data_IF_985733772951
#
_entry.id   IF_985733772951
#
_cell.length_a   1.000
_cell.length_b   1.000
_cell.length_c   1.000
_cell.angle_alpha   90.00
_cell.angle_beta   90.00
_cell.angle_gamma   90.00
#
_symmetry.space_group_name_H-M   'P 1'
#
loop_
_entity.id
_entity.type
_entity.pdbx_description
1 polymer ?
#
# COMPACT_ATOMS: atom_id res chain seq x y z
N UNK A 1 12.39 3.16 21.41
CA UNK A 1 10.94 3.81 21.42
C UNK A 1 10.36 4.16 23.00
N UNK A 2 10.16 5.29 23.30
CA UNK A 2 9.21 5.43 24.72
C UNK A 2 8.54 4.10 25.56
N UNK A 3 8.63 4.25 26.57
CA UNK A 3 7.12 3.35 27.16
C UNK A 3 6.06 3.63 26.89
N UNK A 4 5.86 5.10 26.89
CA UNK A 4 4.99 5.77 26.16
C UNK A 4 4.33 5.50 25.14
N UNK A 5 4.69 4.79 24.03
CA UNK A 5 4.64 5.01 22.61
C UNK A 5 4.46 3.31 22.60
N UNK A 6 4.89 2.92 23.29
CA UNK A 6 4.97 0.94 23.17
C UNK A 6 3.17 1.13 23.65
N UNK A 7 2.79 1.61 24.40
CA UNK A 7 1.16 1.45 25.46
C UNK A 7 0.63 2.31 24.46
N UNK A 8 0.47 3.46 23.81
CA UNK A 8 0.21 3.47 22.78
C UNK A 8 -0.31 2.93 21.41
N UNK A 9 0.54 1.54 21.19
CA UNK A 9 0.84 0.74 20.16
C UNK A 9 0.14 -0.26 20.60
N UNK A 10 -0.25 -0.58 21.45
CA UNK A 10 -0.96 -1.71 21.99
C UNK A 10 -2.28 -1.21 22.67
N UNK A 11 -2.53 0.09 22.90
CA UNK A 11 -4.01 0.09 22.82
C UNK A 11 -4.67 0.38 21.47
N UNK A 12 -3.61 1.38 20.58
CA UNK A 12 -4.13 0.75 19.00
C UNK A 12 -4.75 -0.33 18.73
N UNK A 13 -3.71 -1.59 19.01
CA UNK A 13 -3.93 -2.60 18.35
C UNK A 13 -5.66 -3.12 18.84
N UNK A 14 -5.51 -2.99 20.42
CA UNK A 14 -6.64 -3.22 21.47
C UNK A 14 -8.15 -2.56 20.87
N UNK A 15 -7.80 -1.41 20.47
CA UNK A 15 -9.17 -0.86 19.69
C UNK A 15 -9.38 -1.36 18.45
N UNK A 16 -8.56 -1.31 17.73
CA UNK A 16 -8.82 -2.10 16.20
C UNK A 16 -9.10 -3.39 16.70
N UNK A 17 -9.24 -3.83 17.71
CA UNK A 17 -9.89 -5.68 17.91
C UNK A 17 -11.37 -5.65 18.64
N UNK A 18 -11.45 -4.40 19.44
CA UNK A 18 -12.83 -4.44 19.70
C UNK A 18 -13.78 -3.11 19.77
N UNK A 19 -13.39 -2.66 18.25
CA UNK A 19 -14.08 -1.19 17.57
C UNK A 19 -13.60 -0.95 16.69
N UNK A 20 -14.38 -0.29 16.43
CA UNK A 20 -13.86 0.49 14.55
C UNK A 20 -13.38 1.91 14.72
N UNK A 21 -12.28 1.86 14.58
CA UNK A 21 -11.46 3.34 14.63
C UNK A 21 -12.07 3.88 13.55
N UNK A 22 -11.92 5.26 13.80
CA UNK A 22 -11.83 5.94 12.52
C UNK A 22 -10.94 7.18 12.25
N UNK A 23 -10.01 7.02 10.88
CA UNK A 23 -9.12 7.65 10.42
C UNK A 23 -9.42 9.36 9.88
N UNK A 24 -8.44 9.97 9.53
CA UNK A 24 -8.67 11.14 8.75
C UNK A 24 -9.64 11.35 7.47
N UNK A 25 -9.00 12.65 6.87
CA UNK A 25 -9.44 12.70 5.17
C UNK A 25 -8.45 13.29 4.90
N UNK A 26 -8.80 14.14 3.66
CA UNK A 26 -8.06 14.60 2.83
C UNK A 26 -7.23 15.54 3.52
N UNK A 27 -5.72 15.15 3.51
CA UNK A 27 -4.83 16.16 3.72
C UNK A 27 -4.37 17.54 2.81
N UNK A 28 -3.95 17.20 1.33
CA UNK A 28 -3.48 17.83 0.41
C UNK A 28 -4.60 19.05 0.11
N UNK A 29 -5.61 18.83 0.62
CA UNK A 29 -6.81 19.95 0.06
C UNK A 29 -7.15 20.99 1.49
N UNK A 30 -7.33 20.56 2.40
CA UNK A 30 -7.03 21.35 3.26
C UNK A 30 -5.92 22.20 3.92
N UNK A 31 -4.86 21.59 3.49
CA UNK A 31 -3.47 22.58 3.28
C UNK A 31 -3.55 23.47 2.49
N UNK A 32 -3.75 23.18 1.40
CA UNK A 32 -4.67 24.91 0.07
C UNK A 32 -5.27 25.90 0.35
N UNK A 33 -6.38 25.70 1.36
CA UNK A 33 -7.62 26.16 2.04
C UNK A 33 -6.88 26.80 3.37
N UNK A 34 -5.41 26.64 3.30
CA UNK A 34 -4.72 27.53 3.81
C UNK A 34 -3.85 28.57 3.57
N UNK A 35 -4.26 28.65 2.15
CA UNK A 35 -3.19 29.33 1.42
C UNK A 35 -1.78 29.70 1.26
N UNK A 36 -1.16 28.62 2.11
CA UNK A 36 0.32 28.58 1.88
C UNK A 36 0.91 29.30 0.81
N UNK A 37 2.06 30.34 0.72
CA UNK A 37 2.70 30.99 0.18
C UNK A 37 3.81 30.14 -0.60
N UNK A 38 4.67 31.00 -1.55
CA UNK A 38 6.30 29.91 -2.37
C UNK A 38 7.10 29.87 -1.31
N UNK A 39 7.38 31.28 -0.43
CA UNK A 39 8.05 31.03 0.54
C UNK A 39 8.07 29.99 1.41
N UNK A 40 6.72 29.93 1.82
CA UNK A 40 6.21 28.44 2.45
C UNK A 40 7.00 27.33 2.43
N UNK A 41 6.68 27.25 1.19
CA UNK A 41 7.33 25.85 0.49
C UNK A 41 8.79 26.14 -0.09
N UNK A 42 9.27 27.18 0.61
CA UNK A 42 10.97 26.98 0.30
C UNK A 42 11.01 27.14 -1.00
N UNK A 43 10.61 27.97 -2.12
CA UNK A 43 10.47 28.08 -3.29
C UNK A 43 10.07 26.17 -4.20
N UNK A 44 9.54 25.34 -3.49
CA UNK A 44 9.57 24.14 -3.87
C UNK A 44 8.10 23.66 -4.00
N UNK A 45 7.22 24.45 -4.60
CA UNK A 45 5.52 24.33 -4.84
C UNK A 45 5.24 23.14 -5.24
N UNK A 46 4.35 22.98 -4.53
CA UNK A 46 3.41 21.53 -4.29
C UNK A 46 4.21 20.37 -3.29
N UNK A 47 5.10 20.91 -2.84
CA UNK A 47 5.88 20.09 -1.83
C UNK A 47 5.77 20.20 -0.50
N UNK A 48 4.19 19.26 -0.27
CA UNK A 48 3.48 19.98 1.22
C UNK A 48 4.44 18.93 1.99
N UNK A 49 5.23 18.45 1.86
CA UNK A 49 6.32 17.53 3.04
C UNK A 49 7.15 19.13 3.88
N UNK A 50 7.56 19.53 3.06
CA UNK A 50 8.10 21.10 3.25
C UNK A 50 7.84 21.67 4.61
N UNK A 51 6.39 22.08 4.30
CA UNK A 51 5.41 22.58 5.60
C UNK A 51 5.61 21.96 6.82
N UNK A 52 5.94 20.69 7.49
CA UNK A 52 6.30 20.27 8.38
C UNK A 52 7.27 21.15 8.72
N UNK A 53 7.96 21.60 8.36
CA UNK A 53 9.40 22.17 9.22
C UNK A 53 9.03 23.89 8.61
N UNK A 54 8.84 23.99 7.85
CA UNK A 54 8.49 25.38 7.43
C UNK A 54 7.51 26.36 8.18
N UNK A 55 6.53 25.46 7.93
CA UNK A 55 4.86 25.66 8.49
C UNK A 55 4.30 24.52 9.25
N UNK A 56 4.76 24.04 9.99
CA UNK A 56 4.35 22.85 11.44
C UNK A 56 3.12 23.53 12.19
N UNK A 57 2.65 25.04 11.88
CA UNK A 57 1.21 25.50 12.48
C UNK A 57 0.70 25.15 11.54
N UNK A 58 0.18 25.08 10.42
CA UNK A 58 -0.38 24.72 9.30
C UNK A 58 -1.07 23.64 9.21
N UNK A 59 0.04 22.60 9.32
CA UNK A 59 0.03 21.08 9.17
C UNK A 59 -0.91 20.78 10.69
N UNK A 60 -0.39 21.65 12.13
CA UNK A 60 -1.62 20.99 13.29
C UNK A 60 -2.99 21.63 13.33
N UNK A 61 -3.07 22.60 12.51
CA UNK A 61 -4.65 23.12 12.44
C UNK A 61 -5.34 22.21 11.45
N UNK A 62 -4.67 21.31 10.57
CA UNK A 62 -5.43 20.25 9.66
C UNK A 62 -5.49 19.41 10.63
N UNK A 63 -4.76 18.70 11.33
CA UNK A 63 -4.59 17.64 12.10
C UNK A 63 -5.62 17.75 13.14
N UNK A 64 -6.14 19.43 13.96
CA UNK A 64 -6.70 19.72 15.06
C UNK A 64 -8.28 19.37 14.14
N UNK A 65 -8.29 20.21 13.28
CA UNK A 65 -9.87 19.93 12.70
C UNK A 65 -10.51 18.56 12.11
N UNK A 66 -9.71 18.06 11.77
CA UNK A 66 -10.17 16.48 12.06
C UNK A 66 -10.70 16.00 13.11
N UNK A 67 -9.42 16.22 14.47
CA UNK A 67 -9.68 15.60 15.91
C UNK A 67 -11.18 16.56 16.48
N UNK A 68 -11.16 17.93 16.33
CA UNK A 68 -12.59 18.45 16.38
C UNK A 68 -13.97 17.69 15.91
N UNK A 69 -13.77 17.08 14.60
CA UNK A 69 -14.33 16.08 13.93
C UNK A 69 -14.70 15.03 14.97
N UNK A 70 -13.74 14.12 15.70
CA UNK A 70 -13.43 13.43 16.71
C UNK A 70 -13.50 11.90 16.08
N UNK A 71 -12.59 12.02 15.42
CA UNK A 71 -11.45 10.67 14.53
C UNK A 71 -10.94 10.56 15.77
N UNK A 72 -10.17 9.47 15.63
CA UNK A 72 -9.26 8.54 16.26
C UNK A 72 -7.62 8.83 15.87
N UNK A 73 -7.79 8.48 14.97
CA UNK A 73 -6.30 8.64 14.36
C UNK A 73 -6.53 9.63 13.31
N UNK A 74 -5.09 10.42 12.67
CA UNK A 74 -4.47 11.06 11.80
C UNK A 74 -3.84 10.42 11.00
N UNK A 75 -3.62 11.02 9.99
CA UNK A 75 -2.38 10.46 8.85
C UNK A 75 -1.35 11.92 9.11
N UNK A 76 -0.44 11.06 8.72
CA UNK A 76 1.16 12.12 8.84
C UNK A 76 1.04 12.80 7.32
N UNK A 77 1.55 14.13 7.61
CA UNK A 77 1.83 14.79 6.02
C UNK A 77 2.89 14.65 5.64
N UNK A 78 3.09 13.48 5.00
CA UNK A 78 4.21 12.80 4.86
C UNK A 78 4.39 11.76 3.41
N UNK A 79 3.22 11.73 2.92
CA UNK A 79 2.70 11.20 1.84
C UNK A 79 3.86 11.24 0.51
N UNK A 80 4.31 12.69 0.51
CA UNK A 80 5.52 12.39 -0.18
C UNK A 80 6.49 12.40 0.02
N UNK A 81 7.01 11.80 0.88
CA UNK A 81 7.93 11.90 1.59
C UNK A 81 8.72 10.95 1.10
N UNK A 82 9.15 10.76 0.18
CA UNK A 82 9.91 9.23 -0.19
C UNK A 82 10.66 9.68 -1.47
N UNK A 83 12.06 8.86 -1.75
CA UNK A 83 12.80 9.13 -2.64
C UNK A 83 12.51 9.69 -3.80
N UNK A 84 11.36 8.81 -4.76
CA UNK A 84 11.24 9.88 -5.98
C UNK A 84 10.63 10.68 -6.20
N UNK A 85 9.54 11.23 -5.50
CA UNK A 85 8.56 12.20 -5.16
C UNK A 85 9.77 13.71 -4.37
N UNK A 86 10.42 13.09 -3.35
CA UNK A 86 12.20 14.62 -3.06
C UNK A 86 12.80 14.64 -3.79
N UNK A 87 12.66 13.71 -5.22
CA UNK A 87 13.88 13.97 -5.77
C UNK A 87 13.57 14.74 -6.99
N UNK A 88 11.98 14.91 -7.53
CA UNK A 88 11.51 15.77 -8.65
C UNK A 88 11.86 17.27 -7.78
N UNK A 89 12.43 17.39 -6.27
CA UNK A 89 12.34 18.88 -6.19
C UNK A 89 14.11 18.98 -5.65
N UNK A 90 15.00 17.85 -5.95
CA UNK A 90 16.55 18.11 -5.60
C UNK A 90 16.75 17.57 -3.97
N UNK A 91 15.67 17.20 -3.15
CA UNK A 91 15.85 16.96 -1.73
C UNK A 91 15.61 15.75 -1.15
N UNK A 92 16.03 14.74 -2.25
CA UNK A 92 15.38 13.44 -1.67
C UNK A 92 16.77 12.48 -0.32
N UNK A 93 17.37 13.61 0.02
CA UNK A 93 18.02 13.57 0.82
C UNK A 93 17.45 13.70 2.14
N UNK A 94 16.69 14.40 2.56
CA UNK A 94 15.25 14.98 3.45
C UNK A 94 14.77 14.00 3.60
N UNK A 95 14.61 12.83 3.37
CA UNK A 95 13.36 11.23 3.43
C UNK A 95 13.39 11.52 4.94
N UNK A 96 14.38 11.11 5.76
CA UNK A 96 13.79 11.04 7.22
C UNK A 96 13.99 12.18 7.90
N UNK A 97 14.16 13.45 7.89
CA UNK A 97 13.77 14.52 8.39
C UNK A 97 12.28 14.80 8.35
N UNK A 98 11.85 14.95 7.06
CA UNK A 98 10.12 15.55 6.64
C UNK A 98 9.67 14.65 7.29
N UNK A 99 9.77 13.02 7.21
CA UNK A 99 8.83 12.17 8.07
C UNK A 99 8.76 12.43 8.82
N UNK A 100 9.98 12.36 10.14
CA UNK A 100 9.98 12.80 11.35
C UNK A 100 9.55 13.96 11.97
N UNK A 101 9.73 14.76 10.76
CA UNK A 101 8.67 16.19 11.41
C UNK A 101 6.82 16.13 11.18
N UNK A 102 6.91 15.27 10.07
CA UNK A 102 5.23 15.06 9.96
C UNK A 102 4.79 14.54 11.06
N UNK A 103 5.34 13.34 11.17
CA UNK A 103 5.22 12.64 12.67
C UNK A 103 4.98 12.86 13.82
N UNK A 104 5.97 14.25 14.37
CA UNK A 104 5.81 14.81 15.34
C UNK A 104 5.06 15.80 15.36
N UNK A 105 4.68 16.61 14.32
CA UNK A 105 3.70 17.69 14.60
C UNK A 105 1.64 17.02 14.66
N UNK A 106 2.36 15.48 13.65
CA UNK A 106 0.41 14.68 13.80
C UNK A 106 0.61 14.26 15.72
N UNK A 107 1.73 14.27 16.00
CA UNK A 107 1.78 13.67 17.36
C UNK A 107 1.81 14.35 18.50
N UNK A 108 1.85 15.71 18.67
CA UNK A 108 2.02 17.31 19.08
C UNK A 108 0.50 17.12 19.27
N UNK A 109 -0.40 17.27 18.14
CA UNK A 109 -1.84 17.60 18.18
C UNK A 109 -2.68 16.14 18.57
N UNK A 110 -2.09 15.06 18.32
CA UNK A 110 -2.77 13.50 19.10
C UNK A 110 -2.74 13.58 20.56
N UNK A 111 -1.34 13.95 21.06
CA UNK A 111 -1.69 14.44 22.32
C UNK A 111 -2.76 15.74 22.93
N UNK A 112 -1.99 16.49 22.59
CA UNK A 112 -3.17 17.71 23.00
C UNK A 112 -4.57 17.31 23.23
N UNK A 113 -4.99 16.80 22.22
CA UNK A 113 -6.11 15.61 22.44
C UNK A 113 -6.54 14.86 23.34
N UNK A 114 -5.64 13.95 23.61
CA UNK A 114 -5.82 12.56 24.36
C UNK A 114 -5.91 13.67 25.78
N UNK A 115 -4.68 14.53 25.89
CA UNK A 115 -4.85 15.54 27.39
C UNK A 115 -6.24 16.02 27.54
N UNK A 116 -6.83 16.73 26.54
CA UNK A 116 -8.30 17.59 27.06
C UNK A 116 -9.42 16.64 27.43
N UNK A 117 -9.36 15.15 26.90
CA UNK A 117 -10.87 14.63 27.27
C UNK A 117 -10.17 13.45 27.65
N UNK A 118 -9.45 12.70 27.48
CA UNK A 118 -8.49 11.34 28.08
C UNK A 118 -8.89 10.35 27.61
N UNK A 119 -9.56 10.60 25.92
CA UNK A 119 -9.48 9.37 24.78
C UNK A 119 -8.64 9.50 23.94
N UNK A 120 -7.60 8.05 24.25
CA UNK A 120 -6.52 7.88 22.98
C UNK A 120 -6.85 8.55 21.41
N UNK A 121 -5.16 8.46 20.96
CA UNK A 121 -5.81 9.27 19.63
C UNK A 121 -4.43 8.97 19.06
N UNK A 122 -4.24 8.44 18.41
CA UNK A 122 -3.03 7.90 17.17
C UNK A 122 -2.67 8.28 15.89
N UNK A 123 -1.27 8.16 15.77
CA UNK A 123 -0.96 8.43 14.41
C UNK A 123 -0.44 8.04 13.89
N UNK A 124 -0.65 7.42 12.20
CA UNK A 124 -0.92 6.71 11.57
C UNK A 124 0.03 7.68 10.52
N UNK A 125 1.44 7.39 10.62
CA UNK A 125 2.72 7.25 9.40
C UNK A 125 2.64 7.11 8.08
N UNK A 126 1.84 8.14 7.22
CA UNK A 126 2.05 7.89 5.50
C UNK A 126 2.94 7.48 5.19
N UNK A 127 3.04 6.64 3.77
CA UNK A 127 4.15 6.25 3.31
C UNK A 127 3.34 5.49 1.99
N UNK A 128 3.40 6.96 1.05
CA UNK A 128 3.06 7.04 -0.37
C UNK A 128 3.74 6.63 -1.49
N UNK A 129 3.30 6.10 -2.47
CA UNK A 129 3.54 5.46 -3.57
C UNK A 129 4.92 6.20 -4.44
N UNK A 130 4.72 7.54 -3.69
CA UNK A 130 6.00 8.01 -5.08
C UNK A 130 5.56 7.96 -6.64
N UNK A 131 6.46 8.52 -7.26
CA UNK A 131 6.33 8.74 -9.20
C UNK A 131 6.86 8.02 -9.89
N UNK A 132 7.59 6.86 -9.43
CA UNK A 132 8.47 5.90 -9.65
C UNK A 132 7.76 4.23 -9.77
N UNK A 133 7.59 3.54 -10.74
CA UNK A 133 6.90 2.33 -10.46
C UNK A 133 7.97 1.48 -11.19
N UNK A 134 8.73 0.62 -10.21
CA UNK A 134 9.48 -0.46 -10.43
C UNK A 134 9.07 -1.68 -11.42
N UNK A 135 8.27 -2.22 -11.93
CA UNK A 135 7.09 -3.03 -12.35
C UNK A 135 7.34 -2.36 -14.12
N UNK A 136 7.63 -1.09 -14.00
CA UNK A 136 8.24 -0.59 -16.02
C UNK A 136 9.26 -0.02 -15.33
N UNK A 137 10.16 -0.52 -14.45
CA UNK A 137 11.62 -0.22 -14.78
C UNK A 137 12.25 1.33 -14.03
N UNK A 138 11.27 1.93 -13.87
CA UNK A 138 11.31 3.39 -13.48
C UNK A 138 12.45 3.98 -12.86
N UNK A 139 12.74 3.11 -11.77
CA UNK A 139 13.68 3.11 -10.62
C UNK A 139 13.50 1.63 -9.73
N UNK A 140 15.03 1.04 -9.89
CA UNK A 140 15.20 -0.15 -8.89
C UNK A 140 14.48 -0.16 -7.77
N UNK A 141 14.00 -1.85 -7.77
CA UNK A 141 13.51 -2.13 -6.47
C UNK A 141 14.56 -1.79 -4.81
N UNK A 142 15.61 -2.15 -5.02
CA UNK A 142 16.59 -1.90 -4.03
C UNK A 142 16.72 -0.24 -3.62
N UNK A 143 16.59 0.41 -4.61
CA UNK A 143 16.83 1.59 -4.59
C UNK A 143 15.54 2.04 -3.65
N UNK A 144 14.31 1.81 -3.80
CA UNK A 144 12.74 2.41 -3.53
C UNK A 144 12.52 1.60 -2.05
N UNK A 145 12.94 0.39 -2.29
CA UNK A 145 12.73 -0.69 -0.84
C UNK A 145 14.12 0.51 0.72
N UNK A 146 14.94 0.90 0.17
CA UNK A 146 16.00 1.59 1.15
C UNK A 146 15.44 3.15 1.72
N UNK A 147 15.12 3.21 0.17
CA UNK A 147 14.60 4.86 0.29
C UNK A 147 12.97 4.75 2.10
N UNK A 148 12.08 3.40 1.73
CA UNK A 148 10.95 3.29 2.07
C UNK A 148 11.54 3.05 3.79
N UNK A 149 12.57 2.24 4.17
CA UNK A 149 12.90 2.12 4.96
C UNK A 149 13.61 3.53 6.05
N UNK A 150 14.14 4.55 5.06
CA UNK A 150 14.19 5.89 5.84
C UNK A 150 13.21 6.31 6.25
N UNK A 151 12.18 6.75 5.46
CA UNK A 151 10.94 7.09 5.83
C UNK A 151 10.15 6.42 6.57
N UNK A 152 10.07 4.84 6.88
CA UNK A 152 9.40 4.30 8.28
C UNK A 152 10.04 4.89 9.35
N UNK A 153 11.73 4.54 9.35
CA UNK A 153 12.18 5.00 10.34
C UNK A 153 12.37 6.50 11.07
N UNK A 154 11.97 7.33 9.99
CA UNK A 154 11.76 8.85 10.47
C UNK A 154 9.98 8.73 10.81
N UNK A 155 9.42 7.95 10.30
CA UNK A 155 7.75 7.80 11.12
C UNK A 155 8.08 7.78 12.20
N UNK A 156 8.54 6.66 12.72
CA UNK A 156 8.79 5.87 13.88
C UNK A 156 9.22 7.16 15.42
N UNK A 157 10.74 7.57 14.80
CA UNK A 157 11.18 8.35 15.10
C UNK A 157 10.30 9.73 15.65
N UNK A 158 9.82 10.01 14.69
CA UNK A 158 8.60 11.16 15.35
C UNK A 158 7.62 10.54 16.06
N UNK A 159 7.19 9.78 16.28
CA UNK A 159 5.97 8.81 16.82
C UNK A 159 4.67 8.29 16.18
N UNK A 160 4.72 8.08 15.20
CA UNK A 160 3.91 7.44 14.84
C UNK A 160 3.80 5.81 15.47
N UNK A 161 2.73 5.72 15.37
CA UNK A 161 1.44 4.65 16.32
C UNK A 161 1.92 3.23 15.66
N UNK A 162 1.22 3.32 14.33
CA UNK A 162 0.98 2.38 13.04
C UNK A 162 1.98 3.14 11.96
N UNK A 163 2.39 1.70 11.26
CA UNK A 163 2.87 2.82 9.63
C UNK A 163 1.71 2.36 8.07
N UNK A 164 1.40 3.24 7.74
CA UNK A 164 0.39 3.44 6.94
C UNK A 164 0.59 3.43 5.29
N UNK A 165 1.02 2.05 4.50
CA UNK A 165 1.52 2.04 3.41
C UNK A 165 0.08 2.26 2.66
N UNK A 166 -0.12 3.36 1.32
CA UNK A 166 -1.46 3.29 0.82
C UNK A 166 -1.18 4.03 -0.72
N UNK A 167 -2.30 4.25 -0.71
CA UNK A 167 -2.68 4.44 -2.51
C UNK A 167 -1.62 3.57 -3.21
N UNK A 168 -1.15 2.64 -3.27
CA UNK A 168 -0.31 1.55 -3.80
C UNK A 168 -0.99 1.14 -5.18
N UNK A 169 -0.44 0.84 -6.46
CA UNK A 169 -0.92 1.23 -7.92
C UNK A 169 0.23 0.35 -8.46
N UNK A 170 1.23 -0.07 -7.97
CA UNK A 170 1.84 -1.12 -8.47
C UNK A 170 2.27 -2.15 -7.46
N UNK A 171 2.29 -3.36 -7.45
CA UNK A 171 2.79 -4.84 -6.37
C UNK A 171 4.23 -4.66 -6.00
N UNK A 172 4.88 -4.60 -6.96
CA UNK A 172 6.30 -4.44 -6.66
C UNK A 172 6.74 -3.23 -5.89
N UNK A 173 6.15 -2.17 -6.44
CA UNK A 173 6.92 -0.87 -5.10
C UNK A 173 5.68 -1.27 -4.02
N UNK A 174 4.38 -1.72 -3.69
CA UNK A 174 4.01 -2.06 -2.72
C UNK A 174 5.31 -2.87 -1.64
N UNK A 175 5.35 -4.04 -2.51
CA UNK A 175 6.46 -4.99 -1.73
C UNK A 175 7.70 -4.26 -1.19
N UNK A 176 8.14 -3.27 -1.80
CA UNK A 176 9.32 -2.77 -1.67
C UNK A 176 9.09 -1.64 -0.40
N UNK A 177 8.25 -1.21 -0.19
CA UNK A 177 7.34 -0.30 0.90
C UNK A 177 7.26 -0.99 1.86
N UNK A 178 6.22 -2.49 1.61
CA UNK A 178 6.17 -3.21 2.82
C UNK A 178 7.90 -3.86 3.41
N UNK A 179 8.68 -4.00 2.71
CA UNK A 179 10.03 -4.36 3.27
C UNK A 179 10.94 -3.82 3.90
N UNK A 180 10.95 -2.70 3.22
CA UNK A 180 11.82 -1.20 3.41
C UNK A 180 11.43 -0.93 4.94
N UNK A 181 10.04 -0.75 4.62
CA UNK A 181 9.09 -0.57 6.49
C UNK A 181 9.81 -1.49 7.61
N UNK A 182 9.39 -2.83 7.14
CA UNK A 182 9.66 -4.06 7.85
C UNK A 182 11.65 -4.01 8.55
N UNK A 183 12.54 -3.95 7.27
CA UNK A 183 13.39 -3.54 7.59
C UNK A 183 14.43 -2.40 8.63
N UNK A 184 13.33 -1.45 8.89
CA UNK A 184 13.43 -0.48 9.44
C UNK A 184 12.88 -0.24 10.88
N UNK A 185 11.70 -0.98 11.23
CA UNK A 185 11.35 -1.36 11.99
C UNK A 185 12.22 -2.98 12.57
N UNK A 186 12.97 -3.44 12.30
CA UNK A 186 13.65 -4.61 12.82
C UNK A 186 15.08 -3.89 13.09
N UNK A 187 15.52 -2.66 12.63
CA UNK A 187 16.54 -2.46 12.66
C UNK A 187 16.79 -1.37 14.05
N UNK A 188 15.63 -1.13 14.49
CA UNK A 188 15.20 -0.08 15.39
C UNK A 188 14.63 -1.00 16.83
N UNK A 189 14.19 -2.22 16.68
CA UNK A 189 14.07 -3.24 17.54
C UNK A 189 12.45 -3.17 17.87
N UNK A 190 11.86 -2.86 16.85
CA UNK A 190 10.25 -2.25 17.21
C UNK A 190 9.46 -3.22 16.22
N UNK A 191 8.49 -2.91 17.49
CA UNK A 191 6.78 -4.16 16.77
C UNK A 191 5.43 -2.98 16.70
N UNK A 192 5.43 -2.42 15.06
CA UNK A 192 4.54 -1.12 14.78
C UNK A 192 3.58 -2.07 13.74
N UNK A 193 2.22 -1.60 14.25
CA UNK A 193 1.35 -2.24 12.95
C UNK A 193 1.76 -1.83 11.67
N UNK A 194 1.68 -2.45 10.57
CA UNK A 194 2.10 -2.17 9.19
C UNK A 194 0.51 -2.37 8.27
N UNK A 195 -0.10 -1.21 8.16
CA UNK A 195 -1.28 -1.16 7.71
C UNK A 195 -0.78 -1.07 5.67
N UNK A 196 -1.63 -1.80 4.96
CA UNK A 196 -1.71 -1.86 3.21
C UNK A 196 -3.01 -1.55 2.79
N UNK A 197 -2.86 -0.30 2.04
CA UNK A 197 -4.17 0.13 1.33
C UNK A 197 -3.60 0.37 -0.22
N UNK A 198 -4.29 -0.57 -1.37
CA UNK A 198 -4.04 -0.67 -2.41
C UNK A 198 -5.29 0.07 -3.14
N UNK A 199 -4.93 0.66 -4.33
CA UNK A 199 -5.83 1.86 -4.92
C UNK A 199 -6.22 1.04 -6.13
N UNK A 200 -7.18 0.62 -6.28
CA UNK A 200 -8.34 0.22 -7.56
C UNK A 200 -9.21 1.26 -7.72
N UNK A 201 -8.41 1.28 -9.49
CA UNK A 201 -9.24 2.02 -10.32
C UNK A 201 -10.67 1.66 -10.59
N UNK A 202 -11.44 2.35 -11.16
CA UNK A 202 -12.81 2.07 -11.98
C UNK A 202 -12.99 1.09 -13.06
N UNK A 203 -11.79 0.65 -13.31
CA UNK A 203 -11.55 -0.33 -14.61
C UNK A 203 -11.70 -2.07 -13.42
N UNK A 204 -11.34 -1.74 -12.07
CA UNK A 204 -11.53 -2.69 -11.38
C UNK A 204 -10.38 -3.80 -11.06
N UNK A 205 -9.36 -3.46 -11.62
CA UNK A 205 -8.19 -3.48 -11.42
C UNK A 205 -6.81 -1.97 -10.29
N UNK A 206 -6.07 -2.61 -10.00
CA UNK A 206 -4.87 -1.60 -10.07
C UNK A 206 -4.30 -1.24 -11.17
N UNK A 207 -3.54 0.31 -11.24
CA UNK A 207 -2.78 0.52 -12.42
C UNK A 207 -2.36 -0.12 -13.61
N UNK A 208 -1.44 -0.70 -12.90
CA UNK A 208 -0.74 -2.19 -13.61
C UNK A 208 -1.84 -3.24 -14.29
N UNK A 209 -3.10 -3.38 -14.21
CA UNK A 209 -3.40 -4.25 -13.84
C UNK A 209 -3.77 -5.56 -13.02
N UNK A 210 -3.36 -5.51 -11.71
CA UNK A 210 -3.39 -6.29 -10.48
C UNK A 210 -4.65 -6.47 -10.02
N UNK A 211 -5.64 -7.48 -9.87
CA UNK A 211 -6.44 -7.83 -9.19
C UNK A 211 -6.75 -8.07 -7.55
N UNK A 212 -7.48 -7.54 -6.92
CA UNK A 212 -7.75 -7.37 -5.73
C UNK A 212 -6.98 -9.07 -5.08
N UNK A 213 -7.34 -9.86 -5.58
CA UNK A 213 -6.76 -11.17 -5.22
C UNK A 213 -5.73 -11.40 -5.34
N UNK A 214 -4.47 -10.98 -6.21
CA UNK A 214 -3.35 -11.05 -6.57
C UNK A 214 -2.77 -10.07 -5.33
N UNK A 215 -3.57 -8.84 -4.89
CA UNK A 215 -2.80 -7.86 -4.28
C UNK A 215 -2.58 -8.81 -2.83
N UNK A 216 -3.80 -9.48 -2.46
CA UNK A 216 -4.15 -9.78 -1.14
C UNK A 216 -3.01 -11.11 -1.03
N UNK A 217 -3.14 -11.90 -2.28
CA UNK A 217 -2.24 -13.12 -2.14
C UNK A 217 -0.60 -12.81 -2.36
N UNK A 218 -0.20 -11.99 -2.43
CA UNK A 218 0.94 -11.23 -2.43
C UNK A 218 1.33 -10.20 -1.48
N UNK A 219 1.30 -10.07 -0.47
CA UNK A 219 0.79 -9.02 0.27
C UNK A 219 0.72 -9.57 2.16
N UNK A 220 -0.48 -10.41 2.37
CA UNK A 220 -0.77 -11.03 3.44
C UNK A 220 0.26 -11.73 3.79
N UNK A 221 1.15 -12.56 3.22
CA UNK A 221 2.18 -13.09 3.44
C UNK A 221 3.50 -12.52 4.12
N UNK A 222 3.37 -11.06 3.63
CA UNK A 222 4.56 -10.10 4.25
C UNK A 222 4.07 -10.34 5.39
N UNK A 223 3.04 -10.77 6.41
CA UNK A 223 3.02 -9.98 7.20
C UNK A 223 2.32 -8.97 7.99
N UNK A 224 2.21 -8.08 7.10
CA UNK A 224 1.02 -6.92 7.14
C UNK A 224 0.27 -7.14 8.31
N UNK A 225 -0.54 -6.35 9.15
CA UNK A 225 -1.65 -6.09 10.43
C UNK A 225 -3.10 -5.93 9.70
N UNK A 226 -2.79 -5.26 8.66
CA UNK A 226 -4.39 -4.81 7.94
C UNK A 226 -4.00 -4.42 6.40
N UNK A 227 -5.05 -5.16 5.83
CA UNK A 227 -5.42 -5.17 4.20
C UNK A 227 -6.46 -4.02 3.67
N UNK A 228 -6.14 -3.12 3.23
CA UNK A 228 -7.44 -2.27 2.56
C UNK A 228 -7.65 -1.61 1.29
N UNK A 229 -8.21 -0.85 1.34
CA UNK A 229 -8.61 0.18 -0.12
C UNK A 229 -8.65 1.61 0.38
N UNK A 230 -8.02 2.55 -0.50
CA UNK A 230 -7.98 3.78 -0.38
C UNK A 230 -8.18 4.28 -1.61
N UNK A 231 -8.76 5.68 -2.05
CA UNK A 231 -8.22 6.37 -3.05
C UNK A 231 -9.18 6.40 -4.46
N UNK A 232 -8.29 6.34 -5.48
CA UNK A 232 -9.21 6.52 -6.97
C UNK A 232 -10.83 6.59 -6.83
N UNK A 233 -11.28 5.93 -6.25
CA UNK A 233 -12.88 5.71 -6.74
C UNK A 233 -13.45 6.14 -5.14
N UNK A 234 -15.00 6.10 -5.21
CA UNK A 234 -15.96 6.20 -4.16
C UNK A 234 -16.19 4.92 -3.71
N UNK A 235 -17.00 4.73 -2.38
CA UNK A 235 -17.40 3.58 -1.43
C UNK A 235 -18.10 2.69 -2.67
N UNK A 236 -18.93 2.92 -3.73
CA UNK A 236 -19.73 2.04 -4.37
C UNK A 236 -18.80 1.15 -5.26
N UNK A 237 -18.01 1.60 -5.62
CA UNK A 237 -16.53 0.95 -6.40
C UNK A 237 -16.13 0.20 -5.73
N UNK A 238 -15.42 0.57 -4.65
CA UNK A 238 -14.67 -0.34 -3.51
C UNK A 238 -15.78 -1.37 -3.02
N UNK A 239 -16.84 -1.56 -2.97
CA UNK A 239 -17.92 -2.74 -2.64
C UNK A 239 -17.35 -4.19 -2.75
N UNK A 240 -17.15 -4.39 -4.20
CA UNK A 240 -16.39 -6.00 -4.74
C UNK A 240 -15.88 -5.92 -4.26
N UNK A 241 -14.38 -5.44 -4.43
CA UNK A 241 -13.27 -5.61 -3.93
C UNK A 241 -12.79 -5.73 -2.43
N UNK A 242 -13.85 -5.18 -1.38
CA UNK A 242 -13.81 -5.05 -0.04
C UNK A 242 -14.65 -6.77 0.43
N UNK A 243 -15.87 -6.64 -0.28
CA UNK A 243 -16.12 -8.37 0.07
C UNK A 243 -15.28 -8.88 -0.20
N UNK A 244 -14.28 -9.40 -1.79
CA UNK A 244 -13.78 -10.08 -1.80
C UNK A 244 -12.64 -10.28 -0.88
N UNK A 245 -12.11 -9.11 -0.24
CA UNK A 245 -10.95 -9.05 1.05
C UNK A 245 -11.48 -9.54 2.22
N UNK A 246 -12.90 -9.54 2.09
CA UNK A 246 -13.68 -9.54 3.74
C UNK A 246 -13.81 -11.35 3.61
N UNK A 247 -14.22 -12.00 2.20
CA UNK A 247 -13.98 -13.52 2.57
C UNK A 247 -12.59 -14.03 2.63
N UNK A 248 -11.77 -13.44 1.95
CA UNK A 248 -10.37 -14.61 1.94
C UNK A 248 -9.31 -14.10 2.61
N UNK A 249 -9.74 -12.57 3.27
CA UNK A 249 -8.19 -12.20 4.48
C UNK A 249 -8.48 -12.47 5.99
N UNK A 250 -7.26 -12.98 6.19
CA UNK A 250 -7.14 -13.74 7.65
C UNK A 250 -6.98 -12.51 8.55
N UNK A 251 -6.55 -11.02 7.71
CA UNK A 251 -6.29 -9.93 8.71
C UNK A 251 -7.35 -9.43 8.36
N UNK A 252 -7.15 -7.98 9.87
CA UNK A 252 -8.19 -6.89 9.55
C UNK A 252 -8.76 -6.06 8.23
N UNK A 253 -9.19 -5.55 7.77
CA UNK A 253 -9.73 -4.58 6.89
C UNK A 253 -9.66 -2.82 7.08
N UNK A 254 -9.37 -1.76 6.16
CA UNK A 254 -9.47 -1.03 6.48
C UNK A 254 -10.24 -0.51 4.98
N UNK A 255 -10.88 0.54 5.04
CA UNK A 255 -11.53 1.34 3.75
C UNK A 255 -11.31 3.35 3.81
N UNK A 256 -10.63 4.05 2.86
CA UNK A 256 -10.53 4.93 3.29
C UNK A 256 -10.88 5.70 1.35
N UNK A 257 -12.46 5.76 1.25
CA UNK A 257 -12.22 6.13 -0.44
C UNK A 257 -12.49 7.43 -0.69
N UNK A 258 -12.71 7.92 -1.75
CA UNK A 258 -12.91 9.76 -1.99
C UNK A 258 -14.64 9.63 -1.67
N UNK A 259 -14.22 10.71 -1.81
CA UNK A 259 -15.83 11.48 -1.20
C UNK A 259 -16.51 11.35 -3.02
N UNK A 260 -16.64 10.88 -3.19
CA UNK A 260 -16.74 10.11 -4.87
C UNK A 260 -16.23 9.94 -6.15
N UNK A 261 -16.17 9.87 -6.82
CA UNK A 261 -15.05 10.18 -8.06
C UNK A 261 -15.28 11.44 -8.63
N UNK A 262 -13.95 12.13 -8.93
CA UNK A 262 -14.15 13.63 -8.97
C UNK A 262 -14.71 14.00 -10.75
N UNK A 263 -15.19 15.07 -10.55
CA UNK A 263 -16.16 15.52 -11.39
C UNK A 263 -15.83 17.24 -11.99
N UNK A 264 -15.29 17.25 -12.99
CA UNK A 264 -14.31 18.22 -13.60
C UNK A 264 -15.49 19.52 -13.76
N UNK A 265 -14.90 20.59 -12.84
CA UNK A 265 -15.90 21.55 -13.31
C UNK A 265 -14.65 22.88 -13.38
N UNK A 266 -15.93 24.16 -13.43
CA UNK A 266 -15.24 25.33 -14.17
C UNK A 266 -13.97 25.91 -12.89
N UNK A 267 -14.24 25.45 -11.59
CA UNK A 267 -12.80 26.00 -10.38
C UNK A 267 -12.23 24.69 -10.05
N UNK A 268 -12.27 23.37 -11.12
CA UNK A 268 -11.06 22.48 -11.08
C UNK A 268 -12.13 21.62 -10.42
N UNK A 269 -11.34 20.38 -9.68
CA UNK A 269 -12.25 18.80 -9.05
C UNK A 269 -13.01 19.10 -8.32
N UNK A 270 -14.32 18.10 -8.49
CA UNK A 270 -15.26 18.32 -7.46
C UNK A 270 -15.61 17.24 -6.77
N UNK A 271 -15.67 16.71 -5.62
CA UNK A 271 -16.16 15.26 -5.11
C UNK A 271 -17.05 15.84 -5.09
N UNK A 272 -18.33 14.78 -5.54
CA UNK A 272 -20.05 14.86 -5.28
C UNK A 272 -20.56 14.03 -3.95
N UNK A 273 -19.71 13.27 -3.46
CA UNK A 273 -20.56 12.50 -2.36
C UNK A 273 -20.70 13.28 -1.19
N UNK A 274 -22.00 13.28 -0.54
CA UNK A 274 -22.00 13.92 0.07
C UNK A 274 -22.10 13.36 1.75
N UNK A 275 -21.50 14.17 2.81
CA UNK A 275 -21.03 13.62 3.90
C UNK A 275 -21.61 12.07 4.71
N UNK A 276 -23.28 12.52 4.45
CA UNK A 276 -23.97 11.35 5.07
C UNK A 276 -24.05 10.35 4.16
N UNK A 277 -23.98 10.36 2.83
CA UNK A 277 -23.47 9.47 2.13
C UNK A 277 -22.40 8.33 2.48
N UNK A 278 -21.38 9.17 2.13
CA UNK A 278 -20.02 8.50 2.86
C UNK A 278 -20.33 7.54 4.14
N UNK A 279 -21.03 8.33 5.36
CA UNK A 279 -21.17 7.68 6.41
C UNK A 279 -22.55 6.94 6.15
N UNK A 280 -23.44 6.61 5.52
CA UNK A 280 -24.06 5.64 5.56
C UNK A 280 -23.35 4.31 4.95
N UNK A 281 -22.18 4.78 3.80
CA UNK A 281 -21.10 3.74 2.92
C UNK A 281 -20.39 2.99 4.45
N UNK A 282 -19.65 3.52 5.01
CA UNK A 282 -19.02 3.55 6.26
C UNK A 282 -19.54 2.24 6.79
N UNK A 283 -20.62 3.05 7.27
CA UNK A 283 -21.60 2.07 8.40
C UNK A 283 -21.85 0.62 7.75
N UNK A 284 -22.31 0.59 6.55
CA UNK A 284 -22.53 -0.64 5.97
C UNK A 284 -21.53 -1.84 5.67
N UNK A 285 -19.82 -0.85 5.25
CA UNK A 285 -19.06 -1.54 5.26
C UNK A 285 -18.85 -2.27 6.21
N UNK A 286 -18.53 -1.60 7.61
CA UNK A 286 -18.61 -1.88 9.32
C UNK A 286 -19.38 -3.29 9.44
N UNK A 287 -20.57 -3.20 9.16
CA UNK A 287 -21.78 -4.19 9.19
C UNK A 287 -21.65 -5.97 8.26
N UNK A 288 -20.97 -5.26 7.14
CA UNK A 288 -21.15 -6.35 6.06
C UNK A 288 -20.09 -7.09 5.73
N UNK A 289 -18.55 -6.56 5.95
CA UNK A 289 -17.30 -6.45 5.33
C UNK A 289 -16.77 -6.58 6.81
N UNK A 290 -16.88 -6.07 7.93
CA UNK A 290 -16.41 -6.17 9.12
C UNK A 290 -14.76 -5.03 9.34
N UNK A 291 -15.28 -3.85 8.79
CA UNK A 291 -14.02 -3.19 8.75
C UNK A 291 -13.72 -2.66 10.05
N UNK A 292 -12.61 -2.79 10.39
CA UNK A 292 -11.82 -2.30 11.72
C UNK A 292 -11.24 -0.97 11.72
N UNK A 293 -11.25 -0.35 10.46
CA UNK A 293 -10.42 0.76 10.40
C UNK A 293 -11.27 1.36 9.28
N UNK A 294 -11.57 2.92 9.55
CA UNK A 294 -12.35 3.84 8.22
C UNK A 294 -12.03 4.92 8.28
N UNK A 295 -12.25 5.58 7.18
CA UNK A 295 -12.04 6.97 6.79
C UNK A 295 -11.97 7.75 5.71
N UNK A 296 -11.57 8.38 5.86
CA UNK A 296 -11.27 9.50 3.61
C UNK A 296 -10.24 9.80 3.22
N UNK A 297 -10.32 9.94 1.85
CA UNK A 297 -9.29 10.09 1.15
C UNK A 297 -9.54 11.55 0.75
N UNK A 298 -9.22 11.82 -1.07
CA UNK A 298 -9.81 12.87 -1.62
C UNK A 298 -11.11 13.11 -1.84
N UNK A 299 -10.86 14.55 -1.59
CA UNK A 299 -12.00 15.01 -0.97
C UNK A 299 -12.99 14.95 -0.32
N UNK A 300 -12.58 14.27 0.79
CA UNK A 300 -12.88 13.64 1.98
C UNK A 300 -13.11 15.35 3.22
N UNK A 301 -13.82 16.06 4.15
CA UNK A 301 -13.70 17.12 4.94
C UNK A 301 -14.24 16.65 6.29
N UNK A 302 -13.44 17.27 7.43
CA UNK A 302 -13.80 17.41 8.94
C UNK A 302 -15.30 17.04 8.93
N UNK A 303 -16.15 17.76 7.91
CA UNK A 303 -17.83 17.35 8.33
C UNK A 303 -18.10 15.80 7.68
N UNK A 304 -17.33 15.36 6.90
CA UNK A 304 -17.19 13.69 6.23
C UNK A 304 -17.06 12.73 7.39
N UNK A 305 -15.90 13.64 8.40
CA UNK A 305 -15.32 12.20 9.06
C UNK A 305 -16.57 12.72 10.18
N UNK A 306 -17.02 13.77 10.37
CA UNK A 306 -17.69 13.93 11.97
C UNK A 306 -19.57 12.98 11.78
N UNK A 307 -19.78 12.44 10.53
CA UNK A 307 -20.81 12.04 10.42
C UNK A 307 -20.30 10.78 10.19
N UNK A 308 -18.92 10.38 9.64
CA UNK A 308 -18.60 9.01 9.74
C UNK A 308 -18.86 8.64 11.51
N UNK A 309 -18.06 9.49 12.46
CA UNK A 309 -17.68 8.84 13.97
C UNK A 309 -18.91 9.34 14.32
N UNK A 310 -20.07 9.99 13.95
CA UNK A 310 -21.33 9.61 14.50
C UNK A 310 -22.12 8.35 13.99
N UNK A 311 -22.23 8.01 12.81
CA UNK A 311 -22.32 6.52 12.56
C UNK A 311 -22.10 5.22 13.66
N UNK A 312 -20.45 4.97 13.35
CA UNK A 312 -19.92 4.02 13.34
C UNK A 312 -19.74 4.43 14.94
N UNK A 313 -19.66 4.86 15.92
CA UNK A 313 -19.21 5.38 17.27
C UNK A 313 -20.07 3.93 17.81
N UNK A 314 -18.94 3.22 18.63
CA UNK A 314 -19.31 2.04 19.69
C UNK A 314 -19.45 0.62 18.67
N UNK A 315 -19.73 1.30 17.26
CA UNK A 315 -19.63 -0.20 16.52
C UNK A 315 -18.28 -1.11 16.76
N UNK A 316 -18.86 -2.61 16.97
CA UNK A 316 -17.97 -3.92 16.69
C UNK A 316 -17.57 -3.79 15.57
N UNK A 317 -16.15 -4.60 15.13
CA UNK A 317 -15.77 -5.01 14.11
C UNK A 317 -17.34 -6.28 13.11
N UNK A 318 -17.97 -6.74 12.27
CA UNK A 318 -18.99 -7.58 11.96
C UNK A 318 -17.99 -8.78 11.88
N UNK A 319 -18.15 -10.01 12.85
CA UNK A 319 -17.30 -11.11 12.67
C UNK A 319 -17.07 -11.69 11.42
N UNK A 320 -15.82 -11.95 11.22
CA UNK A 320 -15.57 -12.61 9.54
C UNK A 320 -15.58 -14.37 9.87
N UNK A 321 -15.62 -14.65 8.93
CA UNK A 321 -15.06 -16.27 9.22
C UNK A 321 -14.70 -16.22 7.55
N UNK A 322 -12.80 -15.61 7.27
CA UNK A 322 -11.85 -15.94 5.95
C UNK A 322 -11.82 -17.45 5.40
N UNK A 323 -11.85 -17.70 4.29
CA UNK A 323 -11.76 -18.46 3.60
C UNK A 323 -11.03 -18.35 2.76
N UNK A 324 -9.51 -18.36 3.16
CA UNK A 324 -8.24 -18.07 2.47
C UNK A 324 -7.96 -18.90 1.48
N UNK A 325 -7.90 -18.99 0.33
CA UNK A 325 -7.18 -20.07 -0.78
C UNK A 325 -6.05 -19.79 -0.50
N UNK A 326 -5.02 -20.96 -0.41
CA UNK A 326 -3.99 -21.10 -0.34
C UNK A 326 -3.45 -20.98 -2.31
N UNK A 327 -2.70 -20.01 -2.49
CA UNK A 327 -2.03 -20.13 -4.41
C UNK A 327 -0.72 -19.30 -4.19
N UNK A 328 -0.71 -18.47 -5.59
CA UNK A 328 0.34 -18.04 -6.23
C UNK A 328 -0.18 -16.91 -6.61
N UNK A 329 0.42 -15.89 -7.25
CA UNK A 329 0.02 -14.27 -7.49
C UNK A 329 1.05 -14.07 -8.67
N UNK A 330 0.56 -13.73 -9.67
CA UNK A 330 1.02 -13.08 -11.21
C UNK A 330 0.94 -11.52 -10.70
N UNK A 331 1.68 -10.78 -11.10
CA UNK A 331 1.62 -9.42 -11.16
C UNK A 331 -0.02 -9.15 -11.65
N UNK A 332 -1.20 -9.63 -12.50
CA UNK A 332 -2.18 -9.46 -12.08
C UNK A 332 -3.31 -10.27 -12.00
N UNK A 333 -3.30 -11.41 -11.23
CA UNK A 333 -3.87 -12.66 -10.99
C UNK A 333 -3.54 -13.77 -10.24
N UNK A 334 -4.55 -13.95 -9.09
CA UNK A 334 -4.18 -15.18 -8.27
C UNK A 334 -4.58 -16.12 -8.64
N UNK A 335 -3.72 -17.14 -8.67
CA UNK A 335 -4.26 -18.65 -9.13
C UNK A 335 -4.11 -19.91 -7.82
N UNK A 336 -5.09 -20.02 -7.46
CA UNK A 336 -5.51 -21.09 -6.28
C UNK A 336 -4.44 -22.48 -6.64
N UNK A 337 -4.03 -23.00 -5.75
CA UNK A 337 -3.05 -24.59 -5.46
C UNK A 337 -4.35 -25.55 -5.99
N UNK A 338 -5.40 -25.44 -5.72
CA UNK A 338 -6.32 -26.24 -5.76
C UNK A 338 -7.06 -25.78 -6.73
N UNK A 339 -7.44 -26.98 -7.42
CA UNK A 339 -8.04 -26.66 -8.96
C UNK A 339 -9.91 -27.45 -8.70
N UNK A 340 -10.63 -26.93 -8.89
CA UNK A 340 -11.63 -27.91 -8.97
C UNK A 340 -11.91 -28.91 -9.96
N UNK A 341 -11.42 -28.97 -10.99
CA UNK A 341 -11.97 -29.88 -12.38
C UNK A 341 -10.78 -30.31 -13.00
N UNK A 342 -9.52 -30.13 -12.41
CA UNK A 342 -8.22 -30.37 -12.73
C UNK A 342 -7.06 -30.74 -11.94
N UNK A 343 -6.22 -31.16 -12.39
CA UNK A 343 -4.64 -31.35 -11.69
C UNK A 343 -4.46 -29.74 -11.40
N UNK A 344 -3.36 -29.09 -10.93
CA UNK A 344 -2.18 -28.44 -10.99
C UNK A 344 -1.71 -28.32 -12.07
N UNK A 345 -1.50 -27.72 -13.18
CA UNK A 345 -0.46 -27.67 -14.22
C UNK A 345 0.88 -26.79 -13.94
N UNK A 346 1.64 -27.47 -13.89
CA UNK A 346 3.05 -26.25 -13.66
C UNK A 346 4.17 -26.11 -15.29
N UNK A 347 3.60 -25.32 -16.15
CA UNK A 347 4.17 -25.62 -17.71
C UNK A 347 5.84 -25.48 -17.26
N UNK A 348 6.60 -26.58 -18.03
CA UNK A 348 7.88 -27.01 -18.38
C UNK A 348 8.96 -26.51 -19.36
N UNK A 349 8.06 -25.67 -20.05
CA UNK A 349 9.14 -25.10 -21.31
C UNK A 349 9.87 -24.36 -21.28
N UNK A 350 9.74 -23.46 -20.30
CA UNK A 350 10.48 -22.49 -19.80
C UNK A 350 11.76 -22.95 -18.43
N UNK A 351 11.85 -24.20 -19.13
CA UNK A 351 13.18 -25.01 -18.01
C UNK A 351 14.51 -24.98 -18.87
N UNK A 352 15.37 -24.84 -18.54
CA UNK A 352 16.63 -24.64 -19.73
C UNK A 352 17.16 -26.85 -20.05
N UNK A 353 17.04 -27.27 -18.76
CA UNK A 353 17.24 -28.81 -18.66
C UNK A 353 15.89 -29.51 -19.12
N UNK A 354 15.12 -29.06 -19.27
CA UNK A 354 13.93 -29.82 -19.83
C UNK A 354 13.83 -29.54 -20.87
N UNK A 355 13.55 -28.32 -21.41
CA UNK A 355 13.34 -27.62 -23.35
C UNK A 355 14.61 -27.03 -23.67
N UNK A 356 15.29 -28.28 -25.07
CA UNK A 356 15.94 -27.90 -25.65
C UNK A 356 15.76 -26.55 -26.34
N UNK A 357 14.27 -26.21 -26.87
CA UNK A 357 14.58 -25.11 -27.51
C UNK A 357 14.40 -23.78 -26.36
N UNK A 358 13.89 -23.64 -25.27
CA UNK A 358 14.39 -22.93 -24.51
C UNK A 358 15.91 -22.48 -23.79
N UNK A 359 16.38 -23.41 -24.03
CA UNK A 359 18.02 -23.67 -23.75
C UNK A 359 18.94 -22.70 -24.84
N UNK A 360 18.35 -23.32 -26.22
CA UNK A 360 19.35 -22.59 -27.23
C UNK A 360 18.51 -21.09 -27.27
N UNK A 361 17.61 -20.64 -27.02
CA UNK A 361 17.24 -19.57 -27.11
C UNK A 361 17.82 -19.05 -25.88
N UNK A 362 17.76 -19.15 -24.54
CA UNK A 362 18.41 -18.49 -23.55
C UNK A 362 19.70 -18.60 -23.90
N UNK A 363 20.93 -19.47 -24.63
CA UNK A 363 22.27 -19.24 -24.74
C UNK A 363 22.89 -18.41 -25.51
N UNK A 364 21.52 -18.31 -27.06
CA UNK A 364 22.11 -17.20 -27.75
C UNK A 364 21.35 -15.66 -27.46
N UNK A 365 20.91 -15.49 -26.45
CA UNK A 365 20.08 -14.31 -25.99
C UNK A 365 18.80 -14.05 -26.34
N UNK A 366 17.94 -14.96 -27.26
CA UNK A 366 17.11 -14.74 -28.02
C UNK A 366 15.61 -14.76 -27.29
N UNK A 367 15.69 -13.47 -26.11
CA UNK A 367 14.94 -13.20 -24.80
C UNK A 367 13.64 -13.29 -25.34
N UNK A 368 13.05 -12.90 -26.19
CA UNK A 368 11.84 -12.86 -26.95
C UNK A 368 11.36 -14.33 -27.02
N UNK A 369 11.90 -14.61 -27.63
CA UNK A 369 11.61 -16.40 -27.63
C UNK A 369 11.22 -17.09 -26.27
N UNK A 370 11.85 -16.92 -25.63
CA UNK A 370 12.19 -17.57 -24.57
C UNK A 370 10.24 -16.69 -23.63
N UNK A 371 10.27 -15.92 -23.97
CA UNK A 371 8.84 -15.30 -23.51
C UNK A 371 7.30 -15.88 -24.32
N UNK A 372 8.15 -15.77 -25.70
CA UNK A 372 6.77 -16.67 -26.28
C UNK A 372 6.59 -17.54 -25.90
N UNK A 373 7.98 -18.64 -25.97
CA UNK A 373 7.32 -20.11 -24.94
C UNK A 373 6.22 -20.18 -23.81
N UNK A 374 7.05 -18.91 -23.13
CA UNK A 374 5.91 -18.87 -21.90
C UNK A 374 4.39 -18.30 -22.35
N UNK A 375 4.20 -17.28 -23.02
CA UNK A 375 2.69 -16.91 -23.57
C UNK A 375 2.18 -18.34 -24.09
N UNK A 376 3.05 -19.54 -25.03
CA UNK A 376 2.47 -20.63 -25.74
C UNK A 376 2.10 -21.62 -24.53
N UNK A 377 2.32 -21.22 -23.75
CA UNK A 377 2.12 -22.51 -22.32
C UNK A 377 1.33 -21.63 -22.00
N UNK A 378 1.31 -20.52 -21.49
CA UNK A 378 -0.42 -19.73 -20.68
C UNK A 378 -2.06 -20.12 -21.61
N UNK A 379 -1.46 -20.11 -23.31
CA UNK A 379 -2.50 -20.84 -23.77
C UNK A 379 -2.67 -21.89 -24.51
N UNK A 380 -1.89 -22.72 -23.63
CA UNK A 380 -2.54 -24.25 -23.72
C UNK A 380 -2.38 -24.82 -22.33
N UNK A 381 -3.12 -23.59 -21.61
CA UNK A 381 -3.82 -24.24 -19.93
C UNK A 381 -2.78 -24.14 -18.86
N UNK A 382 -1.86 -23.80 -18.92
CA UNK A 382 -0.42 -23.99 -17.74
C UNK A 382 -1.62 -23.33 -16.26
N UNK A 383 -0.95 -23.53 -15.18
CA UNK A 383 -1.57 -22.70 -14.12
C UNK A 383 -0.44 -21.80 -13.59
N UNK A 384 0.88 -22.17 -14.09
CA UNK A 384 1.99 -21.81 -13.46
C UNK A 384 2.91 -21.92 -14.62
N UNK A 385 3.95 -21.12 -14.85
CA UNK A 385 5.27 -21.43 -15.61
C UNK A 385 6.14 -21.75 -14.30
N UNK A 386 6.65 -22.83 -15.08
CA UNK A 386 8.71 -22.77 -14.66
C UNK A 386 9.56 -22.15 -15.10
N UNK A 387 9.91 -21.37 -14.36
CA UNK A 387 11.27 -21.17 -15.04
C UNK A 387 12.69 -21.55 -14.38
N UNK A 388 13.70 -22.12 -14.94
CA UNK A 388 14.62 -22.73 -15.03
C UNK A 388 16.01 -22.05 -15.65
N UNK A 389 16.64 -21.74 -15.38
CA UNK A 389 17.65 -21.12 -16.35
C UNK A 389 19.45 -21.75 -15.76
N UNK A 390 18.99 -22.83 -15.26
CA UNK A 390 20.71 -23.62 -14.74
C UNK A 390 20.93 -23.84 -16.04
N UNK A 391 22.32 -23.77 -15.99
CA UNK A 391 23.12 -24.04 -17.22
C UNK A 391 24.51 -24.16 -17.26
N UNK A 392 25.61 -25.33 -17.40
CA UNK A 392 26.51 -25.15 -17.18
C UNK A 392 27.58 -24.38 -17.81
N UNK A 393 28.48 -23.31 -17.11
CA UNK A 393 29.30 -22.38 -18.04
C UNK A 393 28.24 -20.99 -17.95
N UNK A 394 26.85 -20.82 -17.82
CA UNK A 394 26.24 -19.90 -17.13
C UNK A 394 26.73 -18.94 -16.30
N UNK A 395 26.69 -17.68 -16.13
CA UNK A 395 25.99 -16.88 -15.40
C UNK A 395 24.22 -17.01 -14.96
N UNK A 396 24.32 -17.66 -14.29
CA UNK A 396 22.62 -18.03 -14.16
C UNK A 396 22.06 -17.02 -13.05
N UNK A 397 22.79 -16.08 -12.23
CA UNK A 397 22.04 -15.02 -12.07
C UNK A 397 21.18 -14.23 -12.47
N UNK A 398 22.55 -13.46 -13.67
CA UNK A 398 21.93 -12.34 -14.95
C UNK A 398 20.72 -12.93 -15.81
N UNK A 399 21.05 -14.63 -16.18
CA UNK A 399 20.12 -15.11 -16.79
C UNK A 399 18.49 -15.08 -15.92
N UNK A 400 18.54 -15.47 -14.80
CA UNK A 400 17.37 -15.31 -14.01
C UNK A 400 17.15 -14.11 -13.78
N UNK A 401 17.82 -12.97 -13.28
CA UNK A 401 17.42 -11.53 -13.64
C UNK A 401 16.80 -10.75 -14.47
N UNK A 402 17.44 -11.36 -15.48
CA UNK A 402 16.37 -10.73 -17.44
C UNK A 402 15.20 -11.81 -17.45
N UNK A 403 15.08 -12.94 -17.19
CA UNK A 403 14.32 -13.46 -17.88
C UNK A 403 12.87 -13.63 -17.07
N UNK A 404 13.22 -13.49 -15.47
CA UNK A 404 11.97 -13.63 -14.66
C UNK A 404 11.69 -11.53 -14.72
N UNK A 405 12.37 -11.27 -14.69
CA UNK A 405 12.53 -9.34 -14.86
C UNK A 405 11.17 -9.33 -16.39
N UNK A 406 11.45 -9.80 -17.36
CA UNK A 406 10.74 -9.74 -18.67
C UNK A 406 9.20 -11.15 -18.52
N UNK A 407 9.09 -12.42 -17.74
CA UNK A 407 8.34 -13.05 -17.48
C UNK A 407 7.09 -11.94 -16.96
N UNK A 408 7.58 -11.40 -15.85
CA UNK A 408 6.71 -10.80 -14.81
C UNK A 408 5.66 -10.06 -14.87
N UNK A 409 5.53 -9.23 -16.40
CA UNK A 409 5.55 -8.11 -16.99
C UNK A 409 4.41 -8.70 -18.28
N UNK A 410 5.05 -10.35 -19.24
CA UNK A 410 4.54 -10.73 -20.28
C UNK A 410 3.89 -11.86 -19.29
N UNK A 411 3.89 -12.78 -18.18
CA UNK A 411 2.76 -13.66 -18.11
C UNK A 411 1.65 -12.94 -16.81
N UNK A 412 0.43 -13.68 -17.62
CA UNK A 412 -0.43 -13.76 -16.67
C UNK A 412 -0.67 -14.54 -15.46
N UNK A 413 0.02 -15.70 -15.48
CA UNK A 413 0.63 -16.85 -14.81
C UNK A 413 1.39 -16.57 -13.47
N UNK A 414 1.45 -16.86 -12.64
CA UNK A 414 2.82 -16.86 -11.62
C UNK A 414 3.72 -17.80 -12.23
N UNK A 415 4.75 -17.20 -11.71
CA UNK A 415 6.19 -17.85 -11.95
C UNK A 415 6.53 -18.76 -10.63
N UNK A 416 7.18 -19.85 -11.32
CA UNK A 416 7.52 -20.60 -10.22
C UNK A 416 9.22 -20.63 -10.42
N UNK A 417 10.01 -20.21 -9.57
CA UNK A 417 11.85 -20.01 -9.66
C UNK A 417 12.47 -21.61 -9.51
N UNK A 418 12.24 -22.19 -10.18
CA UNK A 418 13.10 -23.50 -9.95
C UNK A 418 14.60 -23.68 -10.27
N UNK A 419 15.64 -23.28 -9.13
CA UNK A 419 17.54 -23.29 -9.49
C UNK A 419 18.06 -24.17 -8.19
N UNK A 420 19.04 -25.13 -8.74
CA UNK A 420 19.71 -25.72 -7.72
C UNK A 420 20.56 -24.81 -6.78
N UNK A 421 20.38 -23.22 -7.13
CA UNK A 421 21.82 -22.13 -6.73
C UNK A 421 20.87 -21.14 -6.09
N UNK A 422 20.88 -20.90 -4.71
CA UNK A 422 20.46 -19.82 -3.92
C UNK A 422 20.87 -18.61 -4.28
N UNK A 423 21.95 -18.06 -4.99
CA UNK A 423 21.83 -16.74 -5.60
C UNK A 423 21.05 -16.19 -6.47
N UNK A 424 20.70 -17.32 -7.41
CA UNK A 424 19.86 -17.41 -8.84
C UNK A 424 18.18 -17.42 -8.66
N UNK A 425 17.75 -18.03 -7.01
CA UNK A 425 16.75 -17.88 -6.93
C UNK A 425 16.39 -16.66 -6.60
N UNK A 426 17.50 -16.03 -5.76
CA UNK A 426 17.36 -14.07 -5.33
C UNK A 426 17.00 -13.62 -6.24
N UNK A 427 17.48 -13.61 -7.43
CA UNK A 427 17.41 -13.06 -8.72
C UNK A 427 16.50 -12.48 -9.28
N UNK A 428 15.52 -13.77 -9.48
CA UNK A 428 14.13 -13.68 -9.66
C UNK A 428 13.58 -13.64 -8.62
N UNK A 429 13.73 -13.07 -7.28
CA UNK A 429 12.71 -13.43 -6.56
C UNK A 429 12.68 -11.35 -6.36
#
# INVERSE_FOLDING_TARGET
MSAGQQARIAAFREALATRVVVADGAMGTMLQEQEPTLEDFEQLEGCNEILNVTRPDIVRSVHRAYFDAGVDCVETNTFGANHAALGEYDIAGRVHELSRAGARVAREAADEYTGRDGRPRWVLGSIGPGTKLPTLGHAPYTVLRDAYQQNAEGLVAGGADALLVETTQDLLQTKASVLGARRGLQALGLDVPLIVSVTVETTGTMLLGSEIGAALTALEPLGIDMIGLNCATGPAEMSEHLRYLARHSRIRLSCMPNAGLPVLGTNGAHYPLTASELADAQENFVREYGLSLVGGCCGTTPEHLRQVVERVRGMAPAPRQPQPEPGAASLYQSVSFRQDTAYMAIGERTNANGSKKFREAMLEGRWDDCVEMARDQIREGAHMLDLCVDYVGRDGVADMDELAGRFATASTLPIVLDSTEVPVIRAGL
#
